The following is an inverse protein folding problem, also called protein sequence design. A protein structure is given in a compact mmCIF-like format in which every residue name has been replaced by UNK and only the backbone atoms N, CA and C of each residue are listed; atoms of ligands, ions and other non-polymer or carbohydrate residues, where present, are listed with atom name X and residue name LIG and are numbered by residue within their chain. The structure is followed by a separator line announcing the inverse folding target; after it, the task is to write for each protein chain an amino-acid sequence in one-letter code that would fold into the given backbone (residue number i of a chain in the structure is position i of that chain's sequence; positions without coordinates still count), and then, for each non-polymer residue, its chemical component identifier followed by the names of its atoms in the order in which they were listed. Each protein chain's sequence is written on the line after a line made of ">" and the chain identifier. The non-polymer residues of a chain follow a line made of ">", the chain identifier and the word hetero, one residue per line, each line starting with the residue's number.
data_IF_968015597712
#
_entry.id   IF_968015597712
#
_cell.length_a   1.000
_cell.length_b   1.000
_cell.length_c   1.000
_cell.angle_alpha   90.00
_cell.angle_beta   90.00
_cell.angle_gamma   90.00
#
_symmetry.space_group_name_H-M   'P 1'
#
loop_
_entity.id
_entity.type
_entity.pdbx_description
1 polymer ?
#
# COMPACT_ATOMS: atom_id res chain seq x y z
N UNK A 1 17.30 9.43 24.15
CA UNK A 1 16.29 9.78 25.03
C UNK A 1 15.22 8.34 24.88
N UNK A 2 14.15 7.54 25.19
CA UNK A 2 13.80 6.68 25.46
C UNK A 2 12.30 7.01 23.85
N UNK A 3 12.41 6.08 23.24
CA UNK A 3 10.75 6.40 22.11
C UNK A 3 9.49 5.89 22.81
N UNK A 4 8.46 6.52 22.94
CA UNK A 4 7.35 6.66 23.43
C UNK A 4 6.68 4.93 22.69
N UNK A 5 6.11 4.12 24.02
CA UNK A 5 5.73 3.06 23.39
C UNK A 5 4.44 2.45 22.10
N UNK A 6 4.25 4.09 22.27
CA UNK A 6 3.11 4.25 20.54
C UNK A 6 3.98 4.10 19.29
N UNK A 7 5.05 5.24 19.68
CA UNK A 7 6.58 5.14 18.58
C UNK A 7 7.15 4.28 18.16
N UNK A 8 7.44 3.63 19.53
CA UNK A 8 8.19 2.46 19.42
C UNK A 8 7.05 0.87 18.04
N UNK A 9 5.94 0.64 18.55
CA UNK A 9 4.99 0.42 17.95
C UNK A 9 5.00 0.48 16.36
N UNK A 10 4.48 1.87 16.04
CA UNK A 10 4.36 2.38 14.88
C UNK A 10 5.68 2.32 14.04
N UNK A 11 6.92 2.46 14.71
CA UNK A 11 8.16 1.94 13.81
C UNK A 11 7.90 0.23 13.54
N UNK A 12 7.44 -0.30 14.21
CA UNK A 12 7.55 -2.33 13.98
C UNK A 12 6.38 -1.95 12.35
N UNK A 13 5.17 -1.26 12.68
CA UNK A 13 4.29 -1.17 11.83
C UNK A 13 4.91 -0.80 10.35
N UNK A 14 5.76 0.16 10.29
CA UNK A 14 6.03 1.06 9.21
C UNK A 14 7.49 -0.21 8.74
N UNK A 15 8.08 -0.87 9.48
CA UNK A 15 9.36 -1.36 8.80
C UNK A 15 8.63 -2.53 8.68
N UNK A 16 7.30 -3.59 9.01
CA UNK A 16 6.87 -4.60 8.16
C UNK A 16 6.21 -4.24 6.97
N UNK A 17 5.72 -2.72 6.27
CA UNK A 17 4.32 -2.37 5.58
C UNK A 17 5.21 -2.90 4.58
N UNK A 18 4.08 -3.58 3.33
CA UNK A 18 4.98 -4.16 2.69
C UNK A 18 5.54 -2.84 0.80
N UNK A 19 6.57 -3.14 0.72
CA UNK A 19 7.22 -2.48 -0.27
C UNK A 19 5.72 -1.67 -1.36
N UNK A 20 6.18 -0.71 -2.05
CA UNK A 20 4.73 -0.28 -3.16
C UNK A 20 5.34 -0.28 -4.52
N UNK A 21 5.92 -1.55 -5.07
CA UNK A 21 6.84 -1.65 -6.38
C UNK A 21 6.12 -0.76 -7.39
N UNK A 22 5.09 -0.19 -7.62
CA UNK A 22 4.69 1.07 -8.37
C UNK A 22 5.07 2.02 -8.21
N UNK A 23 5.51 2.53 -7.37
CA UNK A 23 6.15 3.99 -6.49
C UNK A 23 7.04 3.73 -5.66
N UNK A 24 8.22 3.52 -6.45
CA UNK A 24 9.39 3.15 -5.32
C UNK A 24 10.06 4.45 -4.41
N UNK A 25 9.74 5.91 -4.96
CA UNK A 25 10.06 7.14 -4.46
C UNK A 25 8.65 7.03 -3.52
N UNK A 26 8.17 6.52 -3.38
CA UNK A 26 6.76 6.74 -2.47
C UNK A 26 6.36 6.03 -1.52
N UNK A 27 7.05 5.36 -0.98
CA UNK A 27 7.05 4.41 0.41
C UNK A 27 5.83 4.32 1.60
N UNK A 28 5.07 4.25 1.87
CA UNK A 28 4.54 4.78 2.90
C UNK A 28 4.99 3.87 4.58
N UNK A 29 5.69 2.65 4.42
CA UNK A 29 6.27 2.23 5.39
C UNK A 29 7.10 3.45 5.68
N UNK A 30 8.22 3.94 4.93
CA UNK A 30 9.22 5.15 4.88
C UNK A 30 8.40 5.99 5.81
N UNK A 31 7.38 6.88 5.63
CA UNK A 31 6.57 7.79 6.20
C UNK A 31 5.97 7.34 7.38
N UNK A 32 5.92 6.21 8.04
CA UNK A 32 5.48 5.55 9.03
C UNK A 32 6.59 5.43 9.86
N UNK A 33 8.00 4.80 9.57
CA UNK A 33 9.35 4.79 10.28
C UNK A 33 9.72 6.77 10.43
N UNK A 34 9.88 7.65 9.56
CA UNK A 34 9.70 8.81 9.70
C UNK A 34 8.97 9.57 10.65
N UNK A 35 7.68 9.39 10.99
CA UNK A 35 6.89 9.54 11.81
C UNK A 35 7.34 9.43 13.26
N UNK A 36 7.45 7.52 13.52
CA UNK A 36 8.09 7.21 14.74
C UNK A 36 9.10 7.82 15.26
N UNK A 37 9.82 8.41 14.41
CA UNK A 37 11.09 9.25 14.58
C UNK A 37 11.35 10.46 14.90
N UNK A 38 10.32 11.46 14.45
CA UNK A 38 9.52 13.03 14.64
C UNK A 38 9.26 13.21 15.79
N UNK A 39 9.84 14.00 16.80
CA UNK A 39 9.88 14.27 18.47
C UNK A 39 8.39 14.93 17.98
N UNK A 40 8.02 16.14 17.04
CA UNK A 40 7.26 17.11 16.97
C UNK A 40 5.98 16.30 16.48
N UNK A 41 6.12 15.49 15.95
CA UNK A 41 4.42 14.20 15.38
C UNK A 41 4.28 13.19 16.37
N UNK A 42 4.95 13.21 17.00
CA UNK A 42 5.02 12.18 18.12
C UNK A 42 4.10 12.40 19.35
N UNK A 43 3.97 13.70 19.55
CA UNK A 43 2.55 14.55 20.26
C UNK A 43 1.64 13.90 19.94
N UNK A 44 1.01 13.81 18.47
CA UNK A 44 0.05 13.49 18.16
C UNK A 44 -0.63 11.70 17.96
N UNK A 45 0.18 11.26 18.33
CA UNK A 45 0.38 9.22 18.43
C UNK A 45 -0.80 9.41 19.44
N UNK A 46 -2.09 8.75 18.57
CA UNK A 46 -3.10 7.83 19.43
C UNK A 46 -3.02 6.52 19.38
N UNK A 47 -3.46 5.63 20.51
CA UNK A 47 -3.97 3.84 20.51
C UNK A 47 -4.86 4.18 19.07
N UNK A 48 -5.90 4.67 18.83
CA UNK A 48 -6.59 4.62 18.05
C UNK A 48 -5.86 4.42 16.36
N UNK A 49 -5.16 5.54 16.20
CA UNK A 49 -4.01 5.38 14.72
C UNK A 49 -2.99 3.91 14.71
N UNK A 50 -3.06 3.58 16.15
CA UNK A 50 -1.99 2.41 15.96
C UNK A 50 -2.80 1.33 15.41
N UNK A 51 -4.26 1.33 16.22
CA UNK A 51 -5.18 0.32 15.77
C UNK A 51 -5.48 0.17 14.18
N UNK A 52 -5.79 1.23 13.53
CA UNK A 52 -5.79 1.74 12.50
C UNK A 52 -4.58 0.99 11.37
N UNK A 53 -3.70 1.43 11.58
CA UNK A 53 -2.67 0.82 10.53
C UNK A 53 -2.09 -0.89 11.03
N UNK A 54 -2.88 -1.36 11.93
CA UNK A 54 -2.61 -2.78 12.65
C UNK A 54 -3.78 -3.21 11.63
N UNK A 55 -5.21 -2.36 11.40
CA UNK A 55 -6.08 -3.01 10.49
C UNK A 55 -5.68 -3.32 9.29
N UNK A 56 -5.02 -2.38 8.40
CA UNK A 56 -5.07 -2.13 7.24
C UNK A 56 -3.80 -3.32 6.66
N UNK A 57 -2.49 -3.29 7.31
CA UNK A 57 -0.93 -4.06 7.23
C UNK A 57 -1.83 -5.25 7.29
N UNK A 58 -2.88 -5.58 8.06
CA UNK A 58 -3.26 -7.26 8.41
C UNK A 58 -4.17 -7.54 7.24
N UNK A 59 -4.94 -6.69 6.93
CA UNK A 59 -6.08 -6.65 5.65
C UNK A 59 -7.32 -6.65 6.35
N UNK A 60 -7.37 -7.10 7.90
CA UNK A 60 -8.92 -7.56 8.56
C UNK A 60 -9.86 -6.51 7.97
N UNK A 61 -9.87 -5.72 7.35
CA UNK A 61 -11.13 -5.39 6.94
C UNK A 61 -11.62 -6.29 5.58
N UNK A 62 -10.87 -7.01 4.66
CA UNK A 62 -11.21 -7.52 3.88
C UNK A 62 -12.70 -8.75 3.98
N UNK A 63 -12.31 -9.12 5.48
CA UNK A 63 -12.92 -10.41 5.53
C UNK A 63 -14.23 -9.63 6.37
N UNK A 64 -14.36 -8.68 6.78
CA UNK A 64 -15.94 -7.78 7.12
C UNK A 64 -16.58 -7.14 6.12
N UNK A 65 -15.79 -6.47 4.99
CA UNK A 65 -16.44 -6.10 3.78
C UNK A 65 -15.87 -7.12 2.54
N UNK A 66 -16.32 -8.64 2.49
CA UNK A 66 -15.88 -9.18 1.48
C UNK A 66 -16.97 -8.85 0.48
N UNK A 67 -15.91 -8.36 -0.98
CA UNK A 67 -16.25 -8.31 -2.16
C UNK A 67 -17.17 -9.16 -2.92
N UNK A 68 -18.53 -8.97 -2.97
CA UNK A 68 -19.28 -9.69 -3.73
C UNK A 68 -18.94 -10.26 -5.61
N UNK A 69 -18.85 -11.65 -5.63
CA UNK A 69 -18.28 -12.18 -6.99
C UNK A 69 -19.13 -11.13 -8.11
N UNK A 70 -19.84 -10.49 -8.10
CA UNK A 70 -20.22 -9.35 -9.59
C UNK A 70 -19.62 -8.42 -9.32
N UNK A 71 -18.77 -7.74 -8.23
CA UNK A 71 -17.75 -6.60 -8.18
C UNK A 71 -16.49 -7.61 -8.30
N UNK A 72 -16.01 -8.57 -8.08
CA UNK A 72 -14.93 -8.98 -9.14
C UNK A 72 -14.68 -9.29 -10.66
N UNK A 73 -16.00 -9.90 -11.03
CA UNK A 73 -15.86 -10.33 -12.59
C UNK A 73 -17.60 -9.51 -12.70
N UNK A 74 -17.22 -8.01 -13.26
CA UNK A 74 -17.77 -7.27 -13.73
C UNK A 74 -18.39 -7.94 -15.38
N UNK A 75 -19.98 -7.79 -15.24
CA UNK A 75 -20.71 -8.11 -16.27
C UNK A 75 -20.06 -7.66 -17.70
N UNK A 76 -19.34 -6.26 -18.03
CA UNK A 76 -19.37 -5.76 -19.04
C UNK A 76 -18.26 -5.86 -19.16
N UNK A 77 -16.94 -6.69 -18.38
CA UNK A 77 -15.65 -6.89 -18.75
C UNK A 77 -15.38 -7.78 -17.48
N UNK A 78 -15.72 -9.53 -17.28
CA UNK A 78 -15.72 -10.64 -17.24
C UNK A 78 -13.50 -10.01 -16.27
N UNK A 79 -12.72 -10.40 -17.07
CA UNK A 79 -11.82 -10.18 -16.73
C UNK A 79 -10.51 -9.69 -16.23
N UNK A 80 -11.93 -7.94 -16.22
CA UNK A 80 -11.02 -6.74 -15.75
C UNK A 80 -9.87 -6.74 -14.90
N UNK A 81 -10.23 -7.15 -13.79
CA UNK A 81 -9.63 -7.02 -12.70
C UNK A 81 -8.07 -8.43 -12.61
N UNK A 82 -8.35 -9.57 -13.41
CA UNK A 82 -7.18 -10.70 -13.52
C UNK A 82 -6.44 -9.72 -14.34
N UNK A 83 -6.67 -8.83 -15.41
CA UNK A 83 -5.86 -8.03 -16.37
C UNK A 83 -5.55 -6.98 -15.85
N UNK A 84 -5.62 -6.04 -14.47
CA UNK A 84 -5.17 -5.59 -13.97
C UNK A 84 -3.89 -6.19 -13.37
N UNK A 85 -3.66 -6.83 -12.56
CA UNK A 85 -3.16 -8.09 -11.79
C UNK A 85 -2.46 -8.02 -12.72
N UNK A 86 -2.09 -8.59 -13.95
CA UNK A 86 -0.90 -9.11 -15.01
C UNK A 86 -0.38 -7.73 -15.50
N UNK A 87 -0.95 -6.69 -15.70
CA UNK A 87 -0.28 -5.57 -16.10
C UNK A 87 0.71 -4.92 -14.73
N UNK A 88 0.18 -4.93 -13.87
CA UNK A 88 0.68 -4.32 -12.30
C UNK A 88 1.80 -5.05 -12.21
N UNK A 89 1.88 -6.57 -12.90
CA UNK A 89 2.99 -7.75 -12.11
C UNK A 89 3.43 -7.54 -13.24
N UNK A 90 3.84 -6.97 -14.33
CA UNK A 90 4.76 -6.61 -15.86
C UNK A 90 5.29 -5.58 -15.73
N UNK A 91 4.43 -4.18 -14.78
CA UNK A 91 4.67 -2.96 -14.54
C UNK A 91 5.75 -3.68 -13.41
N UNK A 92 6.23 -4.28 -12.61
CA UNK A 92 6.65 -3.76 -11.73
C UNK A 92 7.84 -4.81 -11.80
N UNK A 93 7.95 -5.81 -12.72
CA UNK A 93 9.11 -6.68 -13.46
C UNK A 93 10.26 -5.60 -14.29
N UNK A 94 9.27 -4.81 -15.10
CA UNK A 94 9.93 -3.48 -15.85
C UNK A 94 10.62 -2.33 -15.27
N UNK A 95 9.89 -1.95 -13.82
CA UNK A 95 10.59 -1.02 -13.04
C UNK A 95 11.43 -1.49 -12.14
N UNK A 96 12.09 -2.83 -11.75
CA UNK A 96 13.24 -3.28 -11.34
C UNK A 96 14.37 -3.51 -12.14
N UNK A 97 14.48 -3.72 -13.80
CA UNK A 97 14.90 -3.41 -14.72
C UNK A 97 15.67 -1.94 -15.03
N UNK A 98 15.32 -1.19 -14.45
CA UNK A 98 15.78 0.45 -14.68
C UNK A 98 15.12 0.97 -15.46
N UNK A 99 14.02 0.63 -16.39
CA UNK A 99 13.11 1.64 -17.15
C UNK A 99 12.75 2.97 -17.54
N UNK A 100 13.03 3.64 -17.56
CA UNK A 100 12.66 4.81 -17.86
C UNK A 100 10.57 4.71 -17.22
N UNK A 101 9.85 5.64 -16.56
CA UNK A 101 8.76 6.07 -16.23
C UNK A 101 7.69 5.27 -17.64
N UNK A 102 6.87 4.10 -16.88
CA UNK A 102 6.41 3.18 -17.96
C UNK A 102 5.11 4.56 -18.54
N UNK A 103 5.88 4.85 -19.49
CA UNK A 103 4.85 5.91 -20.22
C UNK A 103 3.81 4.98 -21.41
N UNK A 104 2.92 4.35 -20.59
CA UNK A 104 2.08 3.33 -21.33
C UNK A 104 1.07 2.35 -20.45
N UNK A 105 1.36 2.56 -19.15
CA UNK A 105 1.24 1.31 -18.33
C UNK A 105 -0.38 2.37 -18.06
N UNK A 106 -0.59 3.46 -17.60
CA UNK A 106 -2.26 4.21 -17.50
C UNK A 106 -2.97 4.05 -18.98
N UNK A 107 -2.14 3.78 -19.88
CA UNK A 107 -3.05 3.77 -21.48
C UNK A 107 -3.63 2.10 -22.01
N UNK A 108 -2.16 1.59 -21.16
CA UNK A 108 -2.93 0.19 -21.45
C UNK A 108 -4.11 -0.90 -20.28
N UNK A 109 -4.03 0.20 -19.30
CA UNK A 109 -4.93 0.44 -18.11
C UNK A 109 -6.15 1.02 -18.49
N UNK A 110 -6.44 1.94 -19.65
CA UNK A 110 -7.25 2.84 -19.67
C UNK A 110 -8.44 2.86 -20.93
N UNK A 111 -7.56 2.16 -21.93
CA UNK A 111 -7.89 1.38 -22.68
C UNK A 111 -7.79 2.97 -24.28
N UNK A 112 -6.77 3.90 -24.00
CA UNK A 112 -6.98 5.15 -24.50
C UNK A 112 -5.24 5.01 -24.95
#
# INVERSE_FOLDING_TARGET
>A
MPKSGLAQELLKVGQRWPTDILRPRLQYGNFLVALSNSKEHQKGLTPELLRSQHRLIENRLKDKYALSEKMMVPASYPDKYAKLVTLLEEAAESSELGAEEPKGLWSRITGR
#
